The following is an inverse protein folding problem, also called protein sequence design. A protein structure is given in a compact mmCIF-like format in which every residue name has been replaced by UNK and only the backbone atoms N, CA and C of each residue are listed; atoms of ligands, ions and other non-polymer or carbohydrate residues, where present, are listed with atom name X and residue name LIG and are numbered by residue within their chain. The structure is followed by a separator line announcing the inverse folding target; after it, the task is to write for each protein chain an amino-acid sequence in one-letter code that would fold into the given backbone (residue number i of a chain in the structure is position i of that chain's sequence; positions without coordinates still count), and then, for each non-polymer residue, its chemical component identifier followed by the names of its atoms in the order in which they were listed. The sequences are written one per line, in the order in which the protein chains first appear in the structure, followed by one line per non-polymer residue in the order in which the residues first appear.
data_IF_402060653668
#
_entry.id   IF_402060653668
#
_cell.length_a   1.000
_cell.length_b   1.000
_cell.length_c   1.000
_cell.angle_alpha   90.00
_cell.angle_beta   90.00
_cell.angle_gamma   90.00
#
_symmetry.space_group_name_H-M   'P 1'
#
loop_
_entity.id
_entity.type
_entity.pdbx_description
1 polymer ?
#
# COMPACT_ATOMS: atom_id res chain seq x y z
N UNK A 1 35.95 4.71 4.08
CA UNK A 1 35.86 6.35 4.41
C UNK A 1 36.16 6.38 5.54
N UNK A 2 36.85 7.31 6.14
CA UNK A 2 36.57 7.94 7.53
C UNK A 2 34.98 9.00 7.33
N UNK A 3 34.29 8.65 8.13
CA UNK A 3 33.34 9.54 8.16
C UNK A 3 33.08 10.39 9.70
N UNK A 4 34.21 10.73 9.92
CA UNK A 4 34.42 11.77 11.19
C UNK A 4 33.43 11.85 11.72
N UNK A 5 32.60 10.97 13.13
CA UNK A 5 31.79 11.39 13.29
C UNK A 5 32.24 12.45 14.65
N UNK A 6 31.37 13.64 15.14
CA UNK A 6 31.20 14.37 16.22
C UNK A 6 31.64 13.79 16.94
N UNK A 7 31.15 13.07 17.91
CA UNK A 7 31.51 12.35 18.98
C UNK A 7 31.11 10.86 18.77
N UNK A 8 31.74 9.90 20.31
CA UNK A 8 31.26 8.62 20.75
C UNK A 8 29.74 8.49 20.83
N UNK A 9 29.35 6.84 20.81
CA UNK A 9 27.80 6.75 21.14
C UNK A 9 27.13 6.37 19.96
N UNK A 10 25.92 6.63 20.45
CA UNK A 10 24.86 6.10 19.31
C UNK A 10 24.15 7.06 18.08
N UNK A 11 24.32 6.91 17.04
CA UNK A 11 24.39 7.20 15.88
C UNK A 11 22.83 6.54 15.19
N UNK A 12 21.66 7.25 14.55
CA UNK A 12 20.86 6.98 14.10
C UNK A 12 21.00 6.62 12.53
N UNK A 13 20.83 6.31 11.29
CA UNK A 13 21.05 6.15 10.25
C UNK A 13 19.31 6.37 9.77
N UNK A 14 19.62 7.47 9.38
CA UNK A 14 18.40 8.03 8.52
C UNK A 14 17.52 7.58 7.32
N UNK A 15 17.94 6.41 7.14
CA UNK A 15 17.18 5.41 6.00
C UNK A 15 16.63 4.63 5.89
N UNK A 16 17.22 3.52 7.13
CA UNK A 16 16.46 2.36 7.91
C UNK A 16 15.83 2.37 9.49
N UNK A 17 16.23 3.41 9.63
CA UNK A 17 15.81 3.56 11.37
C UNK A 17 16.63 3.03 12.22
N UNK A 18 17.83 2.64 11.64
CA UNK A 18 18.63 1.48 12.76
C UNK A 18 19.54 2.15 12.81
N UNK A 19 20.40 2.15 14.49
CA UNK A 19 21.67 2.44 15.02
C UNK A 19 22.82 1.94 15.09
N UNK A 20 23.90 2.34 14.92
CA UNK A 20 24.79 2.03 14.87
C UNK A 20 25.36 2.83 16.49
N UNK A 21 26.12 2.37 17.22
CA UNK A 21 27.55 2.27 18.14
C UNK A 21 28.33 2.54 17.52
N UNK A 22 29.00 3.70 17.85
CA UNK A 22 30.29 4.08 17.64
C UNK A 22 31.60 4.57 18.77
N UNK A 23 32.37 3.64 18.75
CA UNK A 23 33.18 3.58 19.95
C UNK A 23 34.55 4.45 19.75
N UNK A 24 34.86 4.84 18.27
CA UNK A 24 36.04 5.27 18.11
C UNK A 24 35.32 6.67 16.36
N UNK A 25 35.95 7.75 16.87
CA UNK A 25 35.14 9.31 15.94
C UNK A 25 35.72 8.96 14.37
N UNK A 26 36.83 8.19 14.06
CA UNK A 26 37.55 7.69 13.34
C UNK A 26 37.50 6.61 12.62
N UNK A 27 36.53 5.38 13.12
CA UNK A 27 36.59 3.96 12.12
C UNK A 27 36.08 4.39 11.00
N UNK A 28 36.89 3.42 10.11
CA UNK A 28 36.15 3.56 8.99
C UNK A 28 34.73 3.04 8.75
N UNK A 29 34.23 3.31 7.79
CA UNK A 29 32.74 2.89 7.13
C UNK A 29 32.56 2.33 5.88
N UNK A 30 32.44 0.51 6.04
CA UNK A 30 33.01 -0.13 4.83
C UNK A 30 31.28 0.31 4.04
N UNK A 31 31.20 1.11 2.48
CA UNK A 31 30.15 0.89 1.91
C UNK A 31 30.26 0.82 0.56
N UNK A 32 29.21 -0.01 -0.16
CA UNK A 32 29.14 -0.81 -1.59
C UNK A 32 29.16 0.53 -1.97
N UNK A 33 29.76 0.28 -4.15
CA UNK A 33 29.82 1.15 -4.62
C UNK A 33 28.50 2.05 -4.67
N UNK A 34 28.34 3.03 -4.97
CA UNK A 34 27.17 3.56 -4.73
C UNK A 34 26.12 3.79 -3.63
N UNK A 35 26.09 3.18 -2.35
CA UNK A 35 25.75 3.45 -1.30
C UNK A 35 26.28 4.56 -0.41
N UNK A 36 25.28 5.39 0.11
CA UNK A 36 25.42 6.69 1.28
C UNK A 36 24.87 5.80 2.18
N UNK A 37 24.92 6.49 3.47
CA UNK A 37 24.23 6.76 4.34
C UNK A 37 24.13 8.15 5.15
N UNK A 38 23.33 8.05 6.02
CA UNK A 38 23.56 9.85 6.43
C UNK A 38 22.99 9.43 8.12
N UNK A 39 23.53 9.66 8.83
CA UNK A 39 23.99 9.66 10.29
C UNK A 39 23.33 10.51 11.31
N UNK A 40 22.26 10.67 12.17
CA UNK A 40 22.53 11.79 13.41
C UNK A 40 22.50 11.30 14.18
N UNK A 41 22.88 12.25 15.31
CA UNK A 41 22.99 11.74 17.21
C UNK A 41 21.65 12.37 17.50
N UNK A 42 20.31 12.43 17.02
CA UNK A 42 18.83 12.54 17.28
C UNK A 42 17.96 11.15 16.58
N UNK A 43 17.37 10.67 17.12
CA UNK A 43 16.42 9.81 16.37
C UNK A 43 15.64 11.00 15.57
N UNK A 44 15.89 11.25 13.88
CA UNK A 44 15.03 11.82 13.59
C UNK A 44 14.03 10.98 12.66
N UNK A 45 12.79 11.54 12.97
CA UNK A 45 11.88 11.39 12.30
C UNK A 45 11.34 10.56 10.59
N UNK A 46 10.93 9.69 10.29
CA UNK A 46 10.92 9.22 8.79
C UNK A 46 10.19 10.38 7.99
N UNK A 47 10.32 10.98 6.82
CA UNK A 47 9.34 12.07 6.43
C UNK A 47 8.75 11.51 5.57
N UNK A 48 7.71 11.73 5.35
CA UNK A 48 6.43 11.28 4.10
C UNK A 48 6.97 10.93 3.01
N UNK A 49 8.02 11.30 2.62
CA UNK A 49 8.91 11.53 1.06
C UNK A 49 9.29 10.36 1.59
N UNK A 50 10.18 9.35 2.26
CA UNK A 50 10.81 8.55 2.59
C UNK A 50 9.95 7.30 2.27
N UNK A 51 9.99 6.40 0.63
CA UNK A 51 9.72 5.24 0.21
C UNK A 51 10.13 4.10 1.49
N UNK A 52 10.67 3.95 2.41
CA UNK A 52 10.51 2.92 3.40
C UNK A 52 10.12 1.68 2.10
N UNK A 53 10.47 0.86 1.95
CA UNK A 53 10.34 -0.42 1.27
C UNK A 53 9.86 -1.43 2.55
N UNK A 54 9.68 -1.03 3.31
CA UNK A 54 8.62 -1.58 4.36
C UNK A 54 6.96 -2.12 3.64
N UNK A 55 6.96 -3.61 3.03
CA UNK A 55 5.70 -3.74 3.06
C UNK A 55 4.37 -3.34 3.87
N UNK A 56 3.88 -2.11 3.27
CA UNK A 56 3.27 -1.51 3.80
C UNK A 56 2.20 -2.82 3.32
N UNK A 57 1.79 -3.37 4.79
CA UNK A 57 0.29 -4.53 4.55
C UNK A 57 -0.01 -3.06 5.04
N UNK A 58 -0.85 -2.25 4.93
CA UNK A 58 -1.76 -1.45 5.59
C UNK A 58 -3.31 -2.25 6.40
N UNK A 59 -3.14 -2.05 7.10
CA UNK A 59 -4.26 -3.24 8.51
C UNK A 59 -5.32 -2.12 7.35
N UNK A 60 -6.12 -2.83 6.55
CA UNK A 60 -7.09 -2.52 5.74
C UNK A 60 -8.18 -2.49 6.82
N UNK A 61 -8.89 -0.98 7.16
CA UNK A 61 -9.78 -0.64 7.88
C UNK A 61 -11.14 -0.93 7.16
N UNK A 62 -10.63 -1.60 5.94
CA UNK A 62 -12.46 -1.81 5.03
C UNK A 62 -11.63 -2.77 4.31
N UNK A 63 -11.70 -4.04 4.93
CA UNK A 63 -11.66 -5.63 3.88
C UNK A 63 -12.54 -6.00 3.33
N UNK A 64 -12.91 -5.94 1.89
CA UNK A 64 -13.39 -6.88 1.07
C UNK A 64 -12.78 -7.78 0.34
N UNK A 65 -13.54 -8.86 -0.45
CA UNK A 65 -13.10 -10.00 -1.13
C UNK A 65 -14.30 -10.13 -2.68
N UNK A 66 -13.41 -10.50 -3.70
CA UNK A 66 -14.19 -10.25 -4.85
C UNK A 66 -14.64 -12.24 -5.18
N UNK A 67 -15.62 -12.57 -5.36
CA UNK A 67 -16.05 -13.64 -5.55
C UNK A 67 -17.05 -14.15 -7.11
N UNK A 68 -16.63 -15.17 -7.75
CA UNK A 68 -15.76 -15.44 -7.80
C UNK A 68 -14.64 -14.69 -8.79
N UNK A 69 -13.37 -15.26 -8.88
CA UNK A 69 -12.32 -14.68 -9.57
C UNK A 69 -11.31 -15.62 -9.64
N UNK A 70 -11.46 -16.15 -10.81
CA UNK A 70 -11.86 -15.50 -12.32
C UNK A 70 -13.38 -15.60 -12.03
N UNK A 71 -13.94 -14.68 -12.84
CA UNK A 71 -15.35 -14.95 -13.08
C UNK A 71 -16.12 -14.60 -14.43
N UNK A 72 -17.21 -15.03 -15.08
CA UNK A 72 -17.86 -14.90 -15.90
C UNK A 72 -18.58 -13.66 -16.33
N UNK A 73 -18.77 -12.78 -15.61
CA UNK A 73 -19.25 -11.54 -15.50
C UNK A 73 -19.17 -11.11 -14.03
N UNK A 74 -20.67 -11.61 -13.70
CA UNK A 74 -21.09 -10.76 -12.58
C UNK A 74 -20.21 -11.61 -11.65
N UNK A 75 -20.22 -10.83 -10.33
CA UNK A 75 -19.22 -11.15 -9.24
C UNK A 75 -19.75 -10.60 -8.22
N UNK A 76 -19.66 -10.90 -7.06
CA UNK A 76 -19.98 -10.55 -5.73
C UNK A 76 -19.14 -10.08 -4.79
N UNK A 77 -19.23 -8.89 -3.96
CA UNK A 77 -18.18 -8.23 -3.23
C UNK A 77 -19.07 -8.40 -1.70
N UNK A 78 -18.47 -9.18 -1.13
CA UNK A 78 -18.02 -9.51 0.13
C UNK A 78 -17.24 -9.14 1.55
N UNK A 79 -18.03 -8.13 2.76
CA UNK A 79 -17.70 -7.37 3.32
C UNK A 79 -17.95 -8.00 4.54
N UNK A 80 -17.09 -8.00 5.80
CA UNK A 80 -17.27 -8.47 7.06
C UNK A 80 -18.34 -7.80 7.86
N UNK A 81 -18.91 -6.58 7.41
CA UNK A 81 -19.61 -5.92 8.05
C UNK A 81 -20.88 -5.37 7.20
N UNK A 82 -22.15 -4.70 8.13
CA UNK A 82 -22.58 -3.48 7.01
C UNK A 82 -22.36 -2.90 6.32
N UNK A 83 -22.37 -2.37 4.90
CA UNK A 83 -21.93 -1.34 4.55
C UNK A 83 -23.28 -0.34 3.86
N UNK A 84 -23.10 0.66 3.53
CA UNK A 84 -23.81 1.92 3.26
C UNK A 84 -23.24 2.53 2.28
N UNK A 85 -24.49 3.28 1.52
CA UNK A 85 -23.57 4.55 0.79
C UNK A 85 -22.66 4.25 -0.20
N UNK A 86 -22.33 2.76 -0.55
CA UNK A 86 -21.12 2.22 -1.09
C UNK A 86 -20.94 2.58 -2.76
N UNK A 87 -20.28 3.14 -3.51
CA UNK A 87 -19.81 3.20 -4.54
C UNK A 87 -18.66 2.14 -5.27
N UNK A 88 -19.35 1.74 -6.07
CA UNK A 88 -17.95 0.98 -7.23
C UNK A 88 -18.07 1.15 -8.13
N UNK A 89 -16.83 1.33 -8.77
CA UNK A 89 -16.36 1.86 -9.94
C UNK A 89 -15.25 0.65 -10.78
N UNK A 90 -15.30 -0.08 -11.62
CA UNK A 90 -14.32 -0.76 -12.31
C UNK A 90 -13.84 -0.20 -13.47
N UNK A 91 -12.65 -0.61 -13.53
CA UNK A 91 -11.83 0.09 -14.57
C UNK A 91 -10.89 -0.88 -15.14
N UNK A 92 -10.91 -0.77 -16.66
CA UNK A 92 -9.82 -1.53 -17.50
C UNK A 92 -8.05 -1.55 -17.16
N UNK A 93 -7.64 -2.31 -17.25
CA UNK A 93 -5.62 -2.30 -16.95
C UNK A 93 -5.64 -0.94 -17.71
N UNK A 94 -5.91 -0.26 -18.65
CA UNK A 94 -5.36 1.03 -19.31
C UNK A 94 -6.28 1.93 -18.15
N UNK A 95 -6.95 1.92 -16.99
CA UNK A 95 -7.50 2.70 -16.30
C UNK A 95 -8.85 3.41 -16.97
N UNK A 96 -9.14 3.00 -17.70
CA UNK A 96 -10.46 3.70 -18.25
C UNK A 96 -11.36 2.86 -17.41
N UNK A 97 -12.75 3.82 -17.03
CA UNK A 97 -13.80 3.81 -16.26
C UNK A 97 -14.91 2.87 -16.60
N UNK A 98 -15.03 2.04 -17.11
CA UNK A 98 -15.76 0.66 -17.56
C UNK A 98 -17.28 0.90 -17.25
N UNK A 99 -17.80 0.63 -15.68
CA UNK A 99 -18.74 0.87 -15.04
C UNK A 99 -19.08 1.41 -13.46
N UNK A 100 -19.98 1.81 -13.22
CA UNK A 100 -20.80 2.23 -12.22
C UNK A 100 -21.27 1.83 -11.60
N UNK A 101 -21.31 1.88 -9.85
CA UNK A 101 -22.56 1.27 -9.28
C UNK A 101 -22.67 2.43 -7.96
N UNK A 102 -23.53 3.42 -7.99
CA UNK A 102 -23.70 4.53 -6.52
C UNK A 102 -24.92 3.37 -5.57
N UNK A 103 -24.83 4.10 -4.41
CA UNK A 103 -25.77 4.15 -3.44
C UNK A 103 -26.08 2.58 -2.85
N UNK A 104 -25.14 1.77 -3.15
CA UNK A 104 -25.12 0.30 -2.98
C UNK A 104 -25.40 0.19 -0.96
N UNK A 105 -26.35 -0.18 -0.51
CA UNK A 105 -26.14 -0.58 1.11
C UNK A 105 -26.58 -2.16 0.81
N UNK A 106 -25.67 -2.93 2.18
CA UNK A 106 -25.85 -4.11 2.03
C UNK A 106 -25.73 -4.61 3.27
N UNK A 107 -26.17 -5.57 3.88
CA UNK A 107 -25.72 -6.36 4.97
C UNK A 107 -24.28 -6.94 5.32
N UNK A 108 -23.75 -7.62 4.14
CA UNK A 108 -22.54 -8.24 4.01
C UNK A 108 -21.91 -8.52 2.69
N UNK A 109 -22.83 -8.58 1.14
CA UNK A 109 -23.03 -8.73 0.09
C UNK A 109 -23.29 -8.20 -0.52
N UNK A 110 -22.74 -7.63 -1.80
CA UNK A 110 -23.02 -7.03 -2.90
C UNK A 110 -22.85 -7.93 -4.13
N UNK A 111 -24.18 -8.02 -5.09
CA UNK A 111 -24.18 -9.00 -6.55
C UNK A 111 -23.84 -7.53 -7.11
N UNK A 112 -22.91 -7.79 -8.28
CA UNK A 112 -22.52 -6.74 -9.17
C UNK A 112 -22.38 -7.51 -10.57
N UNK A 113 -23.70 -6.98 -11.33
CA UNK A 113 -23.74 -7.60 -12.47
C UNK A 113 -22.70 -6.38 -13.72
N UNK A 114 -21.70 -7.81 -14.04
CA UNK A 114 -20.73 -6.53 -15.10
C UNK A 114 -20.54 -7.83 -16.08
N UNK A 115 -20.84 -7.20 -17.60
CA UNK A 115 -20.42 -7.41 -18.38
C UNK A 115 -19.52 -6.92 -19.37
N UNK A 116 -18.14 -7.54 -19.38
CA UNK A 116 -16.83 -7.21 -19.53
C UNK A 116 -16.42 -8.04 -19.96
N UNK A 117 -15.22 -7.13 -21.45
CA UNK A 117 -14.70 -8.50 -22.42
C UNK A 117 -13.54 -9.20 -21.37
N UNK A 118 -12.70 -10.45 -21.83
CA UNK A 118 -11.83 -11.32 -20.89
C UNK A 118 -11.01 -10.44 -20.50
N UNK A 119 -10.47 -10.36 -19.44
CA UNK A 119 -9.32 -9.64 -19.62
C UNK A 119 -8.71 -9.15 -17.59
N UNK A 120 -8.26 -8.37 -17.29
CA UNK A 120 -7.85 -7.73 -16.07
C UNK A 120 -8.72 -6.85 -16.12
N UNK A 121 -9.22 -6.45 -14.83
CA UNK A 121 -10.05 -5.08 -14.60
C UNK A 121 -9.54 -4.98 -12.93
N UNK A 122 -9.87 -3.39 -12.69
CA UNK A 122 -9.73 -2.88 -11.30
C UNK A 122 -10.83 -2.70 -10.92
N UNK A 123 -12.02 -3.54 -9.26
CA UNK A 123 -13.18 -3.25 -8.80
C UNK A 123 -12.34 -2.26 -7.65
N UNK A 124 -12.96 -0.81 -7.86
CA UNK A 124 -12.97 0.59 -6.72
C UNK A 124 -14.10 0.16 -5.74
N UNK A 125 -14.10 0.09 -4.66
CA UNK A 125 -15.03 0.39 -3.45
C UNK A 125 -14.89 1.28 -2.66
N UNK A 126 -15.73 2.29 -2.57
CA UNK A 126 -15.38 3.52 -1.60
C UNK A 126 -17.02 3.74 -0.83
N UNK A 127 -16.57 4.29 0.38
CA UNK A 127 -17.78 4.56 1.33
C UNK A 127 -17.64 6.27 1.13
N UNK A 128 -16.95 6.56 0.59
CA UNK A 128 -17.08 8.35 0.29
C UNK A 128 -15.83 8.98 1.37
N UNK A 129 -15.22 8.13 2.13
CA UNK A 129 -14.22 8.17 3.17
C UNK A 129 -12.75 7.51 2.60
N UNK A 130 -13.45 6.59 2.73
CA UNK A 130 -12.42 5.26 2.50
C UNK A 130 -12.02 4.71 0.81
N UNK A 131 -11.62 4.46 0.25
CA UNK A 131 -11.91 3.03 -1.51
C UNK A 131 -10.07 1.96 -1.19
N UNK A 132 -10.83 1.45 -1.42
CA UNK A 132 -9.61 0.40 -1.61
C UNK A 132 -9.89 -0.64 -2.73
N UNK A 133 -8.78 -0.32 -3.62
CA UNK A 133 -9.00 -1.35 -4.90
C UNK A 133 -8.89 -3.02 -5.01
N UNK A 134 -9.42 -3.61 -5.76
CA UNK A 134 -9.15 -5.27 -5.68
C UNK A 134 -9.23 -5.57 -7.86
N UNK A 135 -8.14 -6.24 -8.03
CA UNK A 135 -8.03 -7.11 -9.62
C UNK A 135 -9.09 -8.43 -9.36
N UNK A 136 -9.88 -7.81 -10.57
CA UNK A 136 -10.62 -8.99 -10.37
C UNK A 136 -10.39 -9.30 -11.79
N UNK A 137 -10.31 -10.77 -12.12
CA UNK A 137 -10.23 -11.65 -13.85
C UNK A 137 -11.16 -11.63 -14.53
N UNK A 138 -11.62 -11.58 -15.88
CA UNK A 138 -12.97 -11.94 -16.54
C UNK A 138 -12.51 -12.61 -17.61
N UNK A 139 -12.79 -13.71 -17.91
CA UNK A 139 -12.98 -15.07 -18.62
C UNK A 139 -13.99 -15.13 -19.54
#
# INVERSE_FOLDING_TARGET
MNPAFQHTGWWYEYFSGDSLQISAVNEPLTLEAGEYRLYSDEKLGLPWWLTATETFVAKEDFPFVLFPNPTNGNFTIHFKNSMKNLTVEIYSISGQLVSTYKDITTLNTAEIPFDGSPGIYFVKVSDGQRAVVRKLVVQ
#
